data_IF_915478976643
#
_entry.id   IF_915478976643
#
_cell.length_a   1.000
_cell.length_b   1.000
_cell.length_c   1.000
_cell.angle_alpha   90.00
_cell.angle_beta   90.00
_cell.angle_gamma   90.00
#
_symmetry.space_group_name_H-M   'P 1'
#
loop_
_entity.id
_entity.type
_entity.pdbx_description
1 polymer ?
#
# COMPACT_ATOMS: atom_id res chain seq x y z
N UNK A 1 6.83 0.12 -5.35
CA UNK A 1 6.71 -0.27 -4.13
C UNK A 1 7.29 0.60 -3.09
N UNK A 2 6.90 0.84 -1.37
CA UNK A 2 6.86 1.55 -0.82
C UNK A 2 7.10 1.27 0.59
N UNK A 3 7.04 2.50 1.86
CA UNK A 3 7.15 2.08 3.04
C UNK A 3 6.05 3.04 4.15
N UNK A 4 4.69 2.54 4.59
CA UNK A 4 3.96 3.78 5.04
C UNK A 4 4.09 3.01 6.74
N UNK A 5 3.87 4.51 7.00
CA UNK A 5 3.86 4.84 8.49
C UNK A 5 2.16 4.91 9.28
N UNK A 6 2.06 3.58 9.67
CA UNK A 6 0.64 3.45 10.02
C UNK A 6 0.37 4.06 11.45
N UNK A 7 1.00 3.26 12.51
CA UNK A 7 1.15 4.50 13.44
C UNK A 7 2.89 4.54 13.98
N UNK A 8 3.14 5.22 14.84
CA UNK A 8 4.02 5.91 15.60
C UNK A 8 5.41 4.21 15.59
N UNK A 9 4.76 3.77 15.73
CA UNK A 9 5.32 2.30 16.60
C UNK A 9 5.60 1.14 15.62
N UNK A 10 4.55 0.99 14.00
CA UNK A 10 4.02 0.52 13.24
C UNK A 10 4.13 0.57 11.55
N UNK A 11 5.22 -0.21 11.34
CA UNK A 11 5.22 0.33 9.34
C UNK A 11 4.46 -0.61 8.76
N UNK A 12 3.54 -0.29 7.34
CA UNK A 12 2.97 -0.81 6.31
C UNK A 12 4.04 -0.87 5.23
N UNK A 13 4.25 -2.20 4.59
CA UNK A 13 5.69 -2.01 3.54
C UNK A 13 4.63 -2.94 2.61
N UNK A 14 4.86 -2.29 1.13
CA UNK A 14 4.42 -3.00 -0.06
C UNK A 14 5.55 -3.20 -0.73
N UNK A 15 5.45 -4.60 -1.57
CA UNK A 15 6.32 -5.19 -2.33
C UNK A 15 6.07 -5.54 -3.21
N UNK A 16 6.53 -5.33 -4.76
CA UNK A 16 6.31 -6.37 -5.28
C UNK A 16 7.45 -7.41 -5.85
N UNK A 17 6.77 -8.65 -5.96
CA UNK A 17 7.64 -9.71 -5.91
C UNK A 17 7.52 -10.62 -7.30
N UNK A 18 8.56 -10.61 -8.27
CA UNK A 18 8.57 -11.44 -9.62
C UNK A 18 6.85 -10.28 -10.33
N UNK A 19 5.96 -11.49 -10.58
CA UNK A 19 4.83 -10.58 -11.02
C UNK A 19 3.10 -10.42 -9.74
N UNK A 20 3.77 -10.06 -8.77
CA UNK A 20 2.69 -10.75 -7.51
C UNK A 20 2.93 -9.37 -6.44
N UNK A 21 2.12 -8.22 -6.31
CA UNK A 21 2.17 -7.29 -5.08
C UNK A 21 2.01 -8.14 -3.72
N UNK A 22 2.89 -7.90 -2.50
CA UNK A 22 2.19 -8.02 -1.18
C UNK A 22 2.74 -7.11 -0.06
N UNK A 23 1.78 -7.42 0.90
CA UNK A 23 1.39 -6.26 2.26
C UNK A 23 1.88 -6.96 3.08
N UNK A 24 2.42 -5.98 3.94
CA UNK A 24 3.24 -6.61 5.16
C UNK A 24 2.59 -5.67 6.15
N UNK A 25 2.55 -5.78 7.04
CA UNK A 25 2.44 -5.04 8.18
C UNK A 25 3.61 -5.35 9.10
N UNK A 26 4.36 -4.63 9.81
CA UNK A 26 6.02 -4.84 11.11
C UNK A 26 5.53 -5.72 12.07
N UNK A 27 6.28 -6.72 12.04
CA UNK A 27 6.09 -8.16 13.02
C UNK A 27 4.89 -8.89 12.20
N UNK A 28 4.18 -9.12 11.31
CA UNK A 28 3.59 -10.06 10.77
C UNK A 28 3.61 -10.44 9.27
N UNK A 29 3.64 -11.87 9.19
CA UNK A 29 3.66 -12.50 7.58
C UNK A 29 2.90 -11.41 6.69
N UNK A 30 3.71 -11.39 5.66
CA UNK A 30 3.60 -10.53 4.54
C UNK A 30 2.54 -11.48 3.67
N UNK A 31 1.18 -10.86 2.97
CA UNK A 31 0.40 -11.27 2.43
C UNK A 31 -0.12 -10.66 0.87
N UNK A 32 -0.31 -12.02 -0.27
CA UNK A 32 -0.20 -11.04 -1.27
C UNK A 32 -1.58 -10.10 -1.70
N UNK A 33 -1.69 -9.27 -2.43
CA UNK A 33 -2.54 -7.98 -2.56
C UNK A 33 -2.88 -8.30 -4.57
N UNK A 34 -4.44 -7.84 -4.36
CA UNK A 34 -4.54 -7.88 -5.72
C UNK A 34 -5.44 -6.49 -5.96
N UNK A 35 -4.90 -5.94 -7.33
CA UNK A 35 -5.53 -4.71 -7.90
C UNK A 35 -6.70 -5.15 -8.35
N UNK A 36 -8.37 -4.24 -8.37
CA UNK A 36 -9.34 -4.71 -7.99
C UNK A 36 -9.53 -3.55 -8.57
N UNK A 37 -9.13 -1.87 -8.69
CA UNK A 37 -9.79 -1.04 -9.43
C UNK A 37 -8.38 -0.05 -9.35
N UNK A 38 -8.21 1.16 -10.29
CA UNK A 38 -6.99 2.22 -10.40
C UNK A 38 -6.54 2.64 -9.07
N UNK A 39 -5.64 2.20 -8.02
CA UNK A 39 -4.93 2.66 -7.07
C UNK A 39 -5.68 1.82 -5.93
N UNK A 40 -6.23 0.84 -6.02
CA UNK A 40 -7.08 0.04 -5.20
C UNK A 40 -6.88 -1.32 -5.16
N UNK A 41 -6.11 -2.01 -4.11
CA UNK A 41 -5.85 -3.23 -3.71
C UNK A 41 -6.54 -3.85 -2.63
N UNK A 42 -7.11 -4.86 -2.67
CA UNK A 42 -7.40 -6.23 -1.77
C UNK A 42 -6.69 -7.34 -1.36
N UNK A 43 -6.41 -7.01 -0.12
CA UNK A 43 -6.00 -8.53 1.02
C UNK A 43 -7.48 -9.49 1.34
N UNK A 44 -7.49 -10.73 0.69
CA UNK A 44 -7.97 -11.40 0.92
C UNK A 44 -8.00 -12.26 2.16
N UNK A 45 -7.01 -12.14 2.76
CA UNK A 45 -6.70 -13.70 4.05
C UNK A 45 -6.96 -12.33 5.42
N UNK A 46 -6.80 -11.58 4.89
CA UNK A 46 -7.37 -9.79 6.13
C UNK A 46 -8.09 -9.66 6.29
N UNK A 47 -9.29 -9.55 4.92
CA UNK A 47 -9.62 -8.92 5.03
C UNK A 47 -9.56 -7.39 4.64
N UNK A 48 -8.46 -6.75 3.72
CA UNK A 48 -8.28 -5.51 4.02
C UNK A 48 -8.14 -4.76 2.66
N UNK A 49 -9.15 -3.67 2.77
CA UNK A 49 -8.63 -3.07 1.47
C UNK A 49 -7.43 -1.52 1.57
N UNK A 50 -6.95 -1.53 0.76
CA UNK A 50 -5.92 -0.62 0.89
C UNK A 50 -5.98 0.20 -0.91
N UNK A 51 -6.17 1.82 -0.34
CA UNK A 51 -6.17 2.70 -1.69
C UNK A 51 -5.10 3.98 -1.41
N UNK A 52 -4.00 3.75 -2.77
CA UNK A 52 -3.39 5.13 -2.86
C UNK A 52 -3.95 6.21 -3.04
N UNK A 53 -3.50 7.11 -1.89
CA UNK A 53 -3.95 8.50 -2.47
C UNK A 53 -2.87 9.54 -2.13
N UNK A 54 -3.37 10.75 -2.41
CA UNK A 54 -2.91 12.12 -2.55
C UNK A 54 -1.04 12.22 -3.36
N UNK A 55 -1.73 12.32 -4.53
CA UNK A 55 -0.21 12.59 -5.49
C UNK A 55 -0.09 13.77 -5.52
N UNK A 56 1.55 14.21 -5.54
CA UNK A 56 2.25 15.12 -5.76
C UNK A 56 2.00 15.24 -7.37
N UNK A 57 2.81 16.70 -7.79
CA UNK A 57 2.42 16.77 -9.55
C UNK A 57 2.82 16.22 -9.85
N UNK A 58 4.08 15.70 -9.97
CA UNK A 58 5.13 14.77 -10.57
C UNK A 58 4.61 13.18 -10.35
N UNK A 59 2.96 13.19 -10.00
CA UNK A 59 2.41 11.38 -9.92
C UNK A 59 2.84 10.28 -8.79
N UNK A 60 3.46 10.78 -7.70
CA UNK A 60 4.25 9.99 -6.43
C UNK A 60 3.01 10.20 -5.47
N UNK A 61 2.73 8.96 -5.08
CA UNK A 61 2.11 8.55 -4.19
C UNK A 61 2.62 8.81 -2.99
N UNK A 62 1.99 9.71 -1.95
CA UNK A 62 2.17 10.46 -0.72
C UNK A 62 1.54 9.57 0.43
N UNK A 63 0.23 8.96 -0.05
CA UNK A 63 -0.28 8.36 1.05
C UNK A 63 -1.11 6.86 0.71
N UNK A 64 -1.53 6.33 1.34
CA UNK A 64 -2.13 5.13 1.69
C UNK A 64 -3.59 5.55 2.70
N UNK A 65 -4.72 5.09 2.31
CA UNK A 65 -6.11 4.52 3.41
C UNK A 65 -6.49 3.31 3.65
N UNK A 66 -6.12 2.38 4.47
CA UNK A 66 -6.42 1.00 5.33
C UNK A 66 -7.67 0.87 5.37
N UNK A 67 -8.90 0.60 4.91
CA UNK A 67 -9.93 0.06 5.27
C UNK A 67 -9.67 -1.55 6.29
N UNK A 68 -10.13 -1.80 7.28
CA UNK A 68 -9.68 -2.78 8.04
C UNK A 68 -9.94 -2.84 9.64
N UNK A 69 -11.53 -3.24 9.49
CA UNK A 69 -12.00 -3.28 10.86
C UNK A 69 -12.57 -1.60 10.93
N UNK A 70 -11.84 -1.02 10.10
CA UNK A 70 -12.00 1.06 10.24
C UNK A 70 -11.34 1.78 9.18
N UNK A 71 -11.17 2.73 8.87
CA UNK A 71 -10.37 3.36 8.35
C UNK A 71 -9.06 3.95 8.79
N UNK A 72 -7.83 4.28 8.45
CA UNK A 72 -7.18 4.36 8.74
C UNK A 72 -5.94 4.99 7.89
N UNK A 73 -5.54 6.12 7.14
CA UNK A 73 -4.52 7.02 6.34
C UNK A 73 -3.00 6.73 7.31
N UNK A 74 -2.35 6.37 6.70
CA UNK A 74 -0.88 6.43 6.61
C UNK A 74 -0.02 6.83 5.05
N UNK A 75 0.55 7.82 6.09
CA UNK A 75 1.45 8.89 4.99
C UNK A 75 2.84 7.72 4.91
N UNK A 76 3.56 8.10 3.63
CA UNK A 76 4.97 7.65 3.53
C UNK A 76 5.67 7.69 3.71
N UNK A 77 6.81 6.95 4.24
CA UNK A 77 7.80 7.38 5.10
C UNK A 77 9.22 7.88 4.39
N UNK A 78 9.17 8.19 2.94
CA UNK A 78 10.31 8.86 2.06
C UNK A 78 9.46 8.97 0.80
N UNK A 79 9.94 9.77 0.06
CA UNK A 79 9.33 10.21 -1.23
C UNK A 79 10.36 9.47 -1.93
N UNK A 80 9.99 8.08 -2.40
CA UNK A 80 10.31 7.38 -3.29
C UNK A 80 9.54 7.22 -4.43
N UNK A 81 9.81 6.78 -5.61
CA UNK A 81 9.84 6.58 -7.09
C UNK A 81 8.82 5.64 -7.28
N UNK A 82 7.17 6.14 -6.74
CA UNK A 82 5.44 4.55 -7.23
C UNK A 82 4.97 5.30 -7.37
N UNK A 83 4.82 5.37 -9.10
CA UNK A 83 3.42 5.71 -9.71
C UNK A 83 3.09 4.14 -10.12
N UNK A 84 1.76 4.79 -10.20
CA UNK A 84 0.38 3.40 -10.08
C UNK A 84 0.97 2.71 -11.48
N UNK A 85 1.28 3.18 -12.74
CA UNK A 85 1.68 2.16 -13.65
C UNK A 85 2.49 1.10 -13.36
N UNK A 86 2.92 1.06 -12.17
CA UNK A 86 3.61 -0.41 -11.65
C UNK A 86 2.65 -1.80 -11.35
N UNK A 87 1.55 -0.95 -11.24
CA UNK A 87 0.27 -2.48 -10.46
C UNK A 87 -0.15 -2.74 -12.04
N UNK A 88 0.06 -2.08 -13.26
CA UNK A 88 -0.75 -2.47 -14.37
C UNK A 88 0.24 -3.19 -15.15
N UNK A 89 0.98 -3.89 -14.91
CA UNK A 89 2.31 -4.90 -15.59
C UNK A 89 2.23 -6.38 -15.00
#
# INVERSE_FOLDING_TARGET
MGRYQLTPQSTFSLEHRDDQAYVQLAGQTAYPVFLYETDKFFCCVVDAHLHFVERTDDGQIDALVRHQGGVQRAPKLSKGNMTPEFFDS
#
